data_IF_313796830973
#
_entry.id   IF_313796830973
#
_cell.length_a   1.000
_cell.length_b   1.000
_cell.length_c   1.000
_cell.angle_alpha   90.00
_cell.angle_beta   90.00
_cell.angle_gamma   90.00
#
_symmetry.space_group_name_H-M   'P 1'
#
loop_
_entity.id
_entity.type
_entity.pdbx_description
1 polymer ?
#
# COMPACT_ATOMS: atom_id res chain seq x y z
N UNK A 1 -7.69 14.82 -25.63
CA UNK A 1 -7.79 14.74 -23.92
C UNK A 1 -7.74 15.78 -23.17
N UNK A 2 -8.44 16.40 -21.99
CA UNK A 2 -8.65 16.88 -21.54
C UNK A 2 -7.91 16.86 -20.66
N UNK A 3 -7.03 17.88 -20.13
CA UNK A 3 -5.48 17.60 -19.07
C UNK A 3 -6.14 17.99 -17.89
N UNK A 4 -6.69 18.75 -17.41
CA UNK A 4 -7.97 18.99 -16.21
C UNK A 4 -8.69 17.65 -16.01
N UNK A 5 -9.30 16.86 -16.52
CA UNK A 5 -9.78 15.39 -16.05
C UNK A 5 -8.71 14.45 -16.27
N UNK A 6 -7.91 14.49 -16.81
CA UNK A 6 -6.92 13.45 -16.37
C UNK A 6 -5.76 13.69 -15.25
N UNK A 7 -5.47 14.64 -14.99
CA UNK A 7 -4.81 15.28 -13.57
C UNK A 7 -5.81 14.78 -12.81
N UNK A 8 -7.32 15.27 -12.60
CA UNK A 8 -8.26 15.02 -11.46
C UNK A 8 -9.10 13.08 -11.45
N UNK A 9 -8.45 12.62 -12.68
CA UNK A 9 -8.75 11.11 -12.61
C UNK A 9 -7.67 10.59 -11.72
N UNK A 10 -6.09 10.96 -12.13
CA UNK A 10 -5.23 10.09 -11.35
C UNK A 10 -5.23 11.17 -10.30
N UNK A 11 -5.30 11.90 -9.96
CA UNK A 11 -5.22 12.37 -8.16
C UNK A 11 -6.50 11.38 -7.31
N UNK A 12 -7.32 11.43 -7.91
CA UNK A 12 -8.57 10.55 -7.08
C UNK A 12 -7.71 8.86 -6.91
N UNK A 13 -7.44 8.15 -8.38
CA UNK A 13 -7.52 7.26 -8.44
C UNK A 13 -5.84 7.16 -7.25
N UNK A 14 -4.61 7.72 -7.29
CA UNK A 14 -3.44 7.31 -7.13
C UNK A 14 -3.05 8.18 -5.65
N UNK A 15 -4.40 9.08 -5.55
CA UNK A 15 -4.06 9.62 -3.94
C UNK A 15 -5.14 9.19 -3.28
N UNK A 16 -6.08 8.56 -3.75
CA UNK A 16 -7.04 7.57 -2.72
C UNK A 16 -7.15 6.63 -3.53
N UNK A 17 -8.40 5.56 -3.73
CA UNK A 17 -8.56 4.06 -4.17
C UNK A 17 -9.73 4.05 -5.82
N UNK A 18 -10.15 5.98 -5.94
CA UNK A 18 -11.09 5.61 -6.86
C UNK A 18 -12.02 6.33 -6.09
N UNK A 19 -13.08 6.87 -7.15
CA UNK A 19 -13.89 7.79 -6.81
C UNK A 19 -15.46 6.35 -6.20
N UNK A 20 -16.03 7.25 -5.34
CA UNK A 20 -17.26 6.45 -4.70
C UNK A 20 -18.55 7.34 -6.22
N UNK A 21 -19.86 6.56 -6.22
CA UNK A 21 -20.76 7.09 -6.81
C UNK A 21 -20.74 8.77 -6.71
N UNK A 22 -20.95 9.49 -7.85
CA UNK A 22 -20.80 10.98 -7.94
C UNK A 22 -19.87 12.08 -7.47
N UNK A 23 -18.92 11.04 -6.37
CA UNK A 23 -17.42 12.10 -6.26
C UNK A 23 -16.83 12.61 -7.09
N UNK A 24 -16.53 12.13 -8.21
CA UNK A 24 -15.84 12.40 -9.41
C UNK A 24 -16.59 13.54 -10.46
N UNK A 25 -17.46 13.61 -10.43
CA UNK A 25 -18.44 14.44 -10.54
C UNK A 25 -18.47 16.07 -9.80
N UNK A 26 -17.97 16.10 -9.05
CA UNK A 26 -17.65 16.94 -7.22
C UNK A 26 -17.07 17.24 -7.70
N UNK A 27 -15.41 16.75 -7.89
CA UNK A 27 -14.32 16.84 -8.07
C UNK A 27 -13.79 18.10 -9.39
N UNK A 28 -14.45 17.42 -10.79
CA UNK A 28 -14.32 17.92 -11.98
C UNK A 28 -15.17 19.41 -11.72
N UNK A 29 -16.29 19.79 -10.83
CA UNK A 29 -16.86 20.98 -10.69
C UNK A 29 -15.98 21.85 -9.72
N UNK A 30 -15.14 21.19 -8.89
CA UNK A 30 -14.50 22.31 -7.85
C UNK A 30 -12.81 22.40 -8.51
N UNK A 31 -12.77 21.92 -9.70
CA UNK A 31 -11.37 22.03 -10.17
C UNK A 31 -9.93 21.16 -9.78
N UNK A 32 -9.26 21.56 -10.24
CA UNK A 32 -7.59 20.42 -10.40
C UNK A 32 -7.34 21.29 -8.49
N UNK A 33 -7.23 22.54 -8.59
CA UNK A 33 -6.55 22.70 -7.10
C UNK A 33 -7.07 22.47 -5.89
N UNK A 34 -8.65 22.72 -5.83
CA UNK A 34 -9.35 21.80 -5.14
C UNK A 34 -9.53 21.09 -4.99
N UNK A 35 -9.56 19.96 -5.95
CA UNK A 35 -9.35 18.46 -6.09
C UNK A 35 -8.15 18.36 -4.86
N UNK A 36 -7.12 18.91 -5.39
CA UNK A 36 -5.69 18.80 -4.51
C UNK A 36 -5.69 19.09 -3.36
N UNK A 37 -6.40 19.82 -3.14
CA UNK A 37 -6.01 20.43 -1.37
C UNK A 37 -6.96 19.49 -0.92
N UNK A 38 -8.48 18.81 -1.45
CA UNK A 38 -9.38 18.36 -0.65
C UNK A 38 -8.78 16.95 -0.23
N UNK A 39 -7.68 16.31 -1.41
CA UNK A 39 -7.11 15.15 -1.09
C UNK A 39 -6.20 15.04 -0.22
N UNK A 40 -5.48 15.94 -0.24
CA UNK A 40 -4.92 15.97 0.66
C UNK A 40 -4.61 16.34 1.96
N UNK A 41 -6.20 17.18 2.71
CA UNK A 41 -6.11 17.52 3.87
C UNK A 41 -7.05 16.13 4.66
N UNK A 42 -6.21 15.80 5.47
CA UNK A 42 -6.88 14.98 6.45
C UNK A 42 -7.52 15.28 7.35
N UNK A 43 -9.13 14.79 7.60
CA UNK A 43 -9.82 14.91 8.59
C UNK A 43 -9.49 14.50 9.69
N UNK A 44 -9.93 15.01 10.88
CA UNK A 44 -9.33 14.40 12.38
C UNK A 44 -10.69 13.14 12.54
N UNK A 45 -11.71 13.41 12.06
CA UNK A 45 -12.99 12.11 11.81
C UNK A 45 -13.05 11.82 10.55
N UNK A 46 -12.88 10.53 9.99
CA UNK A 46 -13.65 9.88 8.90
C UNK A 46 -14.77 8.86 9.62
N UNK A 47 -15.63 10.04 8.98
CA UNK A 47 -17.14 9.41 9.06
C UNK A 47 -17.21 8.04 8.36
N UNK A 48 -16.90 7.89 7.12
CA UNK A 48 -16.82 6.26 6.44
C UNK A 48 -16.26 5.22 7.35
N UNK A 49 -15.31 5.61 8.40
CA UNK A 49 -14.97 4.78 9.25
C UNK A 49 -15.80 4.38 10.35
N UNK A 50 -16.47 4.93 10.86
CA UNK A 50 -17.80 4.27 11.89
C UNK A 50 -18.13 3.54 11.95
N UNK A 51 -18.80 3.11 10.68
CA UNK A 51 -19.47 1.27 10.52
C UNK A 51 -18.28 -0.09 10.61
N UNK A 52 -16.98 0.57 10.68
CA UNK A 52 -16.05 -0.75 10.53
C UNK A 52 -15.59 -1.28 11.78
N UNK A 53 -15.71 -2.25 12.30
CA UNK A 53 -15.53 -3.15 13.57
C UNK A 53 -14.26 -3.41 13.56
N UNK A 54 -13.57 -3.07 14.51
CA UNK A 54 -11.76 -3.23 14.95
C UNK A 54 -11.91 -5.29 15.09
N UNK A 55 -10.71 -5.92 13.88
CA UNK A 55 -10.01 -6.84 14.14
C UNK A 55 -10.14 -7.52 15.62
N UNK A 56 -10.73 -8.80 16.27
CA UNK A 56 -10.06 -9.06 17.21
C UNK A 56 -9.19 -9.91 16.86
N UNK A 57 -8.38 -10.26 18.17
CA UNK A 57 -7.37 -11.21 18.53
C UNK A 57 -7.46 -12.48 19.50
N UNK A 58 -7.65 -13.88 19.50
CA UNK A 58 -7.42 -14.25 20.43
C UNK A 58 -6.40 -15.13 20.57
N UNK A 59 -5.62 -15.25 21.71
CA UNK A 59 -4.22 -15.95 21.68
C UNK A 59 -3.93 -17.33 21.80
N UNK A 60 -3.96 -18.19 20.81
CA UNK A 60 -4.39 -19.12 20.67
C UNK A 60 -3.12 -20.02 21.17
N UNK A 61 -2.20 -19.37 21.81
CA UNK A 61 -0.81 -19.94 22.59
C UNK A 61 0.15 -20.51 21.37
N UNK A 62 1.19 -20.92 21.73
CA UNK A 62 2.27 -21.52 21.46
C UNK A 62 2.20 -22.34 19.97
N UNK A 63 2.50 -22.36 18.56
CA UNK A 63 2.31 -23.15 18.04
C UNK A 63 2.75 -24.28 18.27
N UNK A 64 1.47 -25.44 18.09
CA UNK A 64 1.63 -26.76 18.42
C UNK A 64 2.59 -27.38 17.41
N UNK A 65 3.22 -28.46 18.21
CA UNK A 65 4.27 -29.39 17.69
C UNK A 65 3.35 -29.94 16.17
N UNK A 66 4.62 -30.30 15.15
CA UNK A 66 3.52 -31.17 13.89
C UNK A 66 3.04 -32.18 13.90
N UNK A 67 1.90 -32.30 13.31
CA UNK A 67 1.30 -34.02 13.35
C UNK A 67 0.64 -34.09 15.17
N UNK A 68 0.54 -32.95 15.81
CA UNK A 68 -0.52 -33.36 16.65
C UNK A 68 -1.87 -33.00 16.30
N UNK A 69 -2.89 -33.30 17.54
CA UNK A 69 -4.37 -32.81 16.93
C UNK A 69 -4.95 -31.53 17.00
N UNK A 70 -3.90 -30.41 17.93
CA UNK A 70 -3.71 -29.01 17.91
C UNK A 70 -3.61 -28.65 17.13
N UNK A 71 -2.68 -28.74 16.05
CA UNK A 71 -1.83 -28.32 15.00
C UNK A 71 -3.00 -27.90 13.94
N UNK A 72 -4.60 -28.46 13.68
CA UNK A 72 -5.48 -28.10 12.79
C UNK A 72 -6.18 -27.20 13.43
N UNK A 73 -7.21 -27.07 15.06
CA UNK A 73 -7.52 -26.04 15.45
C UNK A 73 -6.84 -24.46 15.50
N UNK A 74 -5.27 -24.98 15.96
CA UNK A 74 -4.45 -23.60 15.64
C UNK A 74 -4.38 -23.17 14.59
N UNK A 75 -4.30 -24.06 13.34
CA UNK A 75 -4.06 -23.38 12.06
C UNK A 75 -5.52 -22.36 11.48
N UNK A 76 -6.37 -22.75 11.91
CA UNK A 76 -8.01 -22.51 11.05
C UNK A 76 -8.09 -21.22 12.56
N UNK A 77 -7.91 -21.05 13.45
CA UNK A 77 -7.99 -20.21 14.38
C UNK A 77 -6.94 -18.42 13.71
N UNK A 78 -5.51 -19.08 13.27
CA UNK A 78 -4.48 -18.33 12.76
C UNK A 78 -5.25 -17.87 11.15
N UNK A 79 -5.90 -18.80 10.72
CA UNK A 79 -6.40 -18.58 9.06
C UNK A 79 -7.28 -17.49 9.19
N UNK A 80 -8.40 -18.03 10.50
CA UNK A 80 -9.55 -16.94 10.48
C UNK A 80 -9.20 -15.45 11.08
N UNK A 81 -8.77 -15.20 11.92
CA UNK A 81 -8.03 -14.01 12.06
C UNK A 81 -7.08 -13.10 11.10
N UNK A 82 -6.20 -13.86 10.51
CA UNK A 82 -5.70 -13.48 9.49
C UNK A 82 -6.91 -12.76 8.50
N UNK A 83 -7.68 -14.05 7.92
CA UNK A 83 -8.92 -13.01 6.77
C UNK A 83 -9.65 -12.30 6.87
N UNK A 84 -10.14 -12.14 8.74
CA UNK A 84 -10.57 -10.74 9.49
C UNK A 84 -9.55 -9.92 9.23
N UNK A 85 -8.38 -9.75 9.53
CA UNK A 85 -7.60 -8.86 9.29
C UNK A 85 -7.51 -8.11 7.91
N UNK A 86 -7.49 -9.06 6.92
CA UNK A 86 -7.54 -8.38 5.89
C UNK A 86 -8.64 -7.92 5.44
N UNK A 87 -10.06 -8.20 5.68
CA UNK A 87 -11.11 -7.86 5.49
C UNK A 87 -11.32 -7.02 6.15
N UNK A 88 -10.99 -6.03 6.60
CA UNK A 88 -11.05 -5.12 8.08
C UNK A 88 -10.33 -4.36 7.03
N UNK A 89 -9.31 -4.16 6.65
CA UNK A 89 -8.32 -3.24 5.86
C UNK A 89 -8.41 -2.72 4.68
N UNK A 90 -8.82 -4.07 3.90
CA UNK A 90 -9.98 -3.63 2.97
C UNK A 90 -11.32 -2.60 2.83
N UNK A 91 -12.15 -3.12 4.34
CA UNK A 91 -13.11 -1.97 4.29
C UNK A 91 -12.61 -0.66 4.45
N UNK A 92 -11.40 -0.49 5.22
CA UNK A 92 -11.57 0.60 5.40
C UNK A 92 -10.46 1.52 4.30
N UNK A 93 -10.05 1.12 3.03
CA UNK A 93 -9.89 1.55 1.77
C UNK A 93 -10.85 1.92 1.08
N UNK A 94 -11.96 1.14 0.90
CA UNK A 94 -12.89 0.93 0.50
C UNK A 94 -14.11 2.11 0.91
N UNK A 95 -14.30 1.75 2.45
CA UNK A 95 -15.22 2.87 2.88
C UNK A 95 -14.51 4.06 3.55
N UNK A 96 -13.49 4.44 3.86
CA UNK A 96 -12.81 5.69 4.02
C UNK A 96 -13.20 6.70 3.11
N UNK A 97 -13.68 7.73 4.03
CA UNK A 97 -14.11 9.33 3.22
C UNK A 97 -12.57 9.92 2.60
N UNK A 98 -11.48 9.59 3.51
CA UNK A 98 -10.19 10.36 3.15
C UNK A 98 -9.40 9.37 2.74
N UNK A 99 -9.29 9.35 1.50
CA UNK A 99 -8.47 7.60 1.06
C UNK A 99 -6.39 7.59 1.16
N UNK A 100 -6.77 9.04 1.33
CA UNK A 100 -4.69 9.64 1.40
C UNK A 100 -4.12 8.60 2.76
N UNK A 101 -4.57 8.56 3.78
CA UNK A 101 -3.88 7.53 5.13
C UNK A 101 -3.57 6.24 4.43
N UNK A 102 -4.96 5.65 4.08
CA UNK A 102 -4.91 4.32 3.91
C UNK A 102 -4.22 4.28 2.79
N UNK A 103 -4.04 4.95 1.48
CA UNK A 103 -3.28 5.50 0.25
C UNK A 103 -1.64 4.89 0.72
N UNK A 104 -1.10 5.78 1.62
CA UNK A 104 0.16 5.91 2.29
C UNK A 104 0.10 4.79 3.33
N UNK A 105 -0.87 3.82 4.03
CA UNK A 105 -0.73 2.63 5.36
C UNK A 105 -0.22 1.58 4.09
N UNK A 106 -0.94 1.58 2.85
CA UNK A 106 -0.75 0.63 1.73
C UNK A 106 0.67 0.74 1.18
N UNK A 107 1.21 2.06 0.85
CA UNK A 107 2.88 2.18 0.47
C UNK A 107 3.53 1.44 1.47
N UNK A 108 2.80 2.47 2.39
CA UNK A 108 4.58 1.85 3.39
C UNK A 108 4.09 0.27 3.77
N UNK A 109 3.24 -0.50 4.08
CA UNK A 109 3.32 -1.59 4.02
C UNK A 109 4.27 -2.60 2.40
N UNK A 110 4.25 -1.65 1.53
CA UNK A 110 4.82 -2.16 0.44
C UNK A 110 6.54 -1.64 0.55
N UNK A 111 6.85 -0.77 1.06
CA UNK A 111 7.85 -0.29 1.53
C UNK A 111 8.56 -1.26 2.20
N UNK A 112 8.19 -0.94 3.82
CA UNK A 112 8.39 -1.80 4.97
C UNK A 112 8.26 -3.39 4.79
N UNK A 113 7.75 -3.95 3.70
CA UNK A 113 7.58 -5.43 3.35
C UNK A 113 7.54 -6.78 4.48
N UNK A 114 6.70 -6.66 4.88
CA UNK A 114 7.23 -8.20 5.79
C UNK A 114 5.41 -9.08 5.60
N UNK A 115 5.79 -9.97 5.22
CA UNK A 115 4.76 -11.50 5.49
C UNK A 115 4.29 -11.85 6.34
N UNK A 116 2.87 -12.59 6.39
CA UNK A 116 2.45 -13.44 7.30
C UNK A 116 2.87 -14.53 7.27
N UNK A 117 3.34 -15.16 6.20
CA UNK A 117 3.63 -16.42 6.11
C UNK A 117 4.50 -17.06 6.81
N UNK A 118 5.71 -15.84 7.09
CA UNK A 118 6.75 -16.55 7.49
C UNK A 118 6.11 -15.78 9.53
N UNK A 119 5.46 -14.83 9.91
CA UNK A 119 5.28 -13.80 11.07
C UNK A 119 4.04 -15.00 11.96
N UNK A 120 3.11 -15.91 10.76
CA UNK A 120 2.21 -16.78 10.80
C UNK A 120 1.19 -16.48 12.29
N UNK A 121 1.40 -15.33 12.72
CA UNK A 121 0.76 -14.54 13.43
C UNK A 121 0.02 -13.03 13.62
N UNK A 122 -1.34 -12.83 13.14
CA UNK A 122 -2.04 -11.77 12.36
C UNK A 122 -1.82 -10.54 13.26
N UNK A 123 -1.60 -10.50 15.20
CA UNK A 123 -1.79 -9.51 15.93
C UNK A 123 -0.20 -8.51 15.46
N UNK A 124 1.03 -9.13 15.46
CA UNK A 124 1.69 -8.36 15.06
C UNK A 124 1.91 -7.49 13.56
N UNK A 125 0.82 -7.83 12.97
CA UNK A 125 0.75 -7.75 11.41
C UNK A 125 -0.01 -6.33 11.46
N UNK A 126 -0.88 -6.74 12.66
CA UNK A 126 -2.47 -5.47 12.94
C UNK A 126 -1.73 -4.42 13.26
N UNK A 127 -0.47 -4.75 14.50
CA UNK A 127 -0.02 -3.63 15.22
C UNK A 127 1.08 -2.62 14.47
N UNK A 128 1.65 -3.65 13.02
CA UNK A 128 2.75 -2.71 12.17
C UNK A 128 1.66 -1.98 11.40
N UNK A 129 0.39 -2.36 10.72
CA UNK A 129 -0.66 -1.65 10.22
C UNK A 129 -0.78 -0.46 10.45
N UNK A 130 -1.40 -0.76 12.39
CA UNK A 130 -1.86 0.70 12.65
C UNK A 130 -0.51 1.67 12.85
N UNK A 131 0.94 1.37 13.10
CA UNK A 131 2.46 1.86 13.23
C UNK A 131 2.67 2.76 11.46
N UNK A 132 1.89 2.09 10.75
CA UNK A 132 2.17 2.55 9.34
C UNK A 132 1.02 3.92 8.91
N UNK A 133 -0.38 3.45 9.32
CA UNK A 133 -1.34 4.41 9.62
C UNK A 133 -0.89 5.75 10.64
N UNK A 134 -0.65 4.93 11.73
CA UNK A 134 -0.09 6.35 12.18
C UNK A 134 0.65 7.41 12.00
N UNK A 135 1.46 7.21 11.14
CA UNK A 135 3.07 7.79 10.70
C UNK A 135 2.56 7.51 8.80
N UNK A 136 1.54 7.38 8.62
CA UNK A 136 1.34 7.72 6.97
C UNK A 136 2.26 8.91 6.40
N UNK A 137 1.15 10.12 6.98
CA UNK A 137 1.63 11.42 6.17
C UNK A 137 2.35 12.23 7.57
N UNK A 138 2.83 11.73 8.18
CA UNK A 138 3.72 12.19 9.16
C UNK A 138 5.27 12.45 9.14
N UNK A 139 6.13 12.02 10.16
CA UNK A 139 7.85 12.13 10.57
C UNK A 139 7.98 10.95 9.98
N UNK A 140 9.18 10.87 8.85
CA UNK A 140 9.42 9.72 8.34
C UNK A 140 10.76 9.37 9.15
N UNK A 141 11.30 9.73 10.02
CA UNK A 141 12.19 9.39 11.51
C UNK A 141 11.64 8.97 12.33
N UNK A 142 10.24 9.47 12.94
CA UNK A 142 9.65 8.27 14.21
C UNK A 142 9.09 7.40 13.08
N UNK A 143 8.66 7.61 12.10
CA UNK A 143 8.50 6.04 11.45
C UNK A 143 9.31 5.10 11.33
N UNK A 144 10.48 5.22 11.13
CA UNK A 144 12.24 5.00 11.04
C UNK A 144 12.22 4.22 12.30
N UNK A 145 12.02 4.79 13.15
CA UNK A 145 12.76 4.31 15.01
C UNK A 145 11.28 3.74 15.26
N UNK A 146 9.85 3.92 15.03
CA UNK A 146 9.24 2.85 15.47
C UNK A 146 9.17 1.49 14.80
N UNK A 147 10.17 1.51 13.37
CA UNK A 147 10.06 0.12 12.81
C UNK A 147 10.92 -0.65 13.32
N UNK A 148 11.60 -0.07 13.83
CA UNK A 148 13.40 -0.61 13.91
C UNK A 148 13.04 -1.46 15.39
N UNK A 149 11.94 -0.59 16.19
CA UNK A 149 10.77 -1.89 17.14
C UNK A 149 9.89 -2.51 16.92
N UNK A 150 9.46 -2.72 15.74
CA UNK A 150 8.27 -3.71 15.14
C UNK A 150 8.62 -4.57 14.94
N UNK A 151 8.00 -5.55 15.95
CA UNK A 151 7.57 -7.06 15.81
C UNK A 151 7.71 -7.60 14.83
N UNK A 152 7.04 -7.40 14.35
CA UNK A 152 6.75 -8.28 12.62
C UNK A 152 7.96 -7.91 11.69
N UNK A 153 8.72 -6.80 11.62
CA UNK A 153 9.77 -6.30 10.94
C UNK A 153 10.85 -6.92 11.23
N UNK A 154 11.12 -6.95 12.64
CA UNK A 154 12.15 -7.95 13.46
C UNK A 154 12.34 -9.41 13.45
N UNK A 155 11.08 -9.98 13.71
CA UNK A 155 10.76 -11.30 13.59
C UNK A 155 11.32 -11.46 11.71
N UNK A 156 10.79 -11.13 10.89
CA UNK A 156 10.57 -11.53 9.21
C UNK A 156 12.27 -11.17 8.99
N UNK A 157 13.02 -10.28 9.74
CA UNK A 157 14.73 -10.27 8.96
C UNK A 157 14.88 -10.57 10.15
N UNK A 158 14.67 -11.66 10.47
CA UNK A 158 15.38 -12.56 11.92
C UNK A 158 16.48 -11.78 13.24
N UNK A 159 16.10 -10.02 13.25
CA UNK A 159 16.58 -9.37 14.27
C UNK A 159 16.84 -9.71 15.51
N UNK A 160 15.33 -10.56 16.00
CA UNK A 160 15.49 -11.30 17.28
C UNK A 160 16.35 -12.48 17.97
N UNK A 161 17.39 -12.90 16.47
CA UNK A 161 18.50 -13.60 16.47
C UNK A 161 20.01 -13.18 16.86
N UNK A 162 19.73 -11.63 16.28
CA UNK A 162 20.71 -11.13 16.27
C UNK A 162 21.42 -10.84 17.81
N UNK A 163 22.65 -11.20 17.57
CA UNK A 163 23.73 -10.96 19.10
C UNK A 163 24.63 -10.86 18.85
N UNK A 164 25.83 -9.91 20.10
CA UNK A 164 27.49 -9.38 20.01
C UNK A 164 28.02 -10.70 19.11
N UNK A 165 27.87 -11.85 19.70
CA UNK A 165 28.71 -12.92 18.86
C UNK A 165 27.99 -13.45 17.72
N UNK A 166 27.02 -13.01 17.18
CA UNK A 166 26.48 -13.08 15.96
C UNK A 166 25.57 -11.96 15.47
N UNK A 167 25.97 -10.87 15.16
CA UNK A 167 25.56 -9.74 14.41
C UNK A 167 24.69 -10.20 13.07
N UNK A 168 23.16 -9.98 12.93
CA UNK A 168 22.91 -10.15 12.13
C UNK A 168 22.89 -8.85 11.13
N UNK A 169 23.37 -9.43 9.46
CA UNK A 169 23.62 -8.46 8.65
C UNK A 169 22.49 -8.44 7.84
N UNK A 170 21.59 -9.02 7.51
CA UNK A 170 20.22 -9.33 7.01
C UNK A 170 19.11 -7.80 7.39
N UNK A 171 19.35 -7.88 8.80
CA UNK A 171 18.32 -6.26 8.73
C UNK A 171 19.32 -4.69 8.52
N UNK A 172 20.29 -5.23 9.25
CA UNK A 172 21.17 -3.73 8.81
C UNK A 172 21.47 -3.45 7.19
N UNK A 173 21.47 -4.91 6.22
CA UNK A 173 21.51 -4.26 5.23
C UNK A 173 19.99 -3.61 4.56
N UNK A 174 19.10 -4.20 4.55
CA UNK A 174 17.84 -4.06 4.18
C UNK A 174 17.47 -2.84 4.74
N UNK A 175 17.76 -2.28 6.13
CA UNK A 175 17.26 -0.94 6.90
C UNK A 175 18.04 0.02 5.68
N UNK A 176 19.33 0.05 5.26
CA UNK A 176 20.11 0.97 4.69
C UNK A 176 19.50 1.03 2.82
N UNK A 177 19.08 -0.57 2.36
CA UNK A 177 19.40 -0.92 1.18
C UNK A 177 17.43 -0.20 0.50
N UNK A 178 16.75 -1.25 1.49
CA UNK A 178 15.31 -1.27 0.73
C UNK A 178 14.39 0.10 1.81
N UNK A 179 14.91 0.72 2.65
CA UNK A 179 14.14 1.07 3.87
C UNK A 179 14.76 2.91 3.84
N UNK A 180 15.97 3.07 3.58
CA UNK A 180 16.39 4.68 3.87
C UNK A 180 17.17 4.78 2.92
N UNK A 181 18.70 4.54 2.32
CA UNK A 181 19.27 5.01 1.18
C UNK A 181 18.77 4.94 -0.03
N UNK A 182 18.67 3.27 -0.01
CA UNK A 182 18.95 2.76 -1.30
C UNK A 182 20.17 1.86 -1.82
N UNK A 183 20.05 1.87 -3.18
CA UNK A 183 21.15 0.33 -2.96
C UNK A 183 22.66 1.32 -3.84
N UNK A 184 23.41 0.69 -3.75
CA UNK A 184 24.84 1.52 -3.93
C UNK A 184 25.55 2.75 -2.95
N UNK A 185 24.57 3.32 -1.55
CA UNK A 185 24.97 3.80 -0.99
C UNK A 185 25.62 3.84 0.52
N UNK A 186 26.32 2.75 0.47
CA UNK A 186 26.87 1.84 1.54
C UNK A 186 28.23 0.78 1.37
N UNK A 187 28.79 0.41 2.45
CA UNK A 187 29.96 -0.74 1.69
C UNK A 187 29.57 -1.99 3.04
N UNK A 188 29.99 -2.64 2.50
CA UNK A 188 30.00 -3.69 2.80
C UNK A 188 30.50 -3.87 4.70
N UNK A 189 31.36 -3.30 5.17
CA UNK A 189 31.53 -2.55 6.35
C UNK A 189 30.80 -1.98 7.20
N UNK A 190 30.19 -1.11 6.56
CA UNK A 190 28.85 -0.11 6.85
C UNK A 190 27.51 -0.86 7.45
N UNK A 191 27.33 -2.31 6.20
CA UNK A 191 26.71 -3.81 6.88
C UNK A 191 26.78 -4.02 7.97
N UNK A 192 27.93 -4.22 8.16
CA UNK A 192 28.87 -5.00 9.45
C UNK A 192 28.67 -4.32 10.47
N UNK A 193 28.80 -2.71 10.41
CA UNK A 193 28.89 -1.53 11.43
C UNK A 193 27.04 -1.79 12.22
N UNK A 194 25.97 -1.49 11.28
CA UNK A 194 24.66 -1.41 11.20
C UNK A 194 24.58 -2.51 12.11
N UNK A 195 24.70 -4.22 11.54
CA UNK A 195 24.15 -4.89 12.11
C UNK A 195 24.68 -5.43 13.62
N UNK A 196 26.17 -4.81 14.09
CA UNK A 196 26.38 -4.96 14.92
C UNK A 196 25.82 -3.97 15.98
N UNK A 197 25.19 -2.92 15.61
CA UNK A 197 24.30 -1.51 16.50
C UNK A 197 23.15 -2.01 16.62
N UNK A 198 22.17 -2.99 16.09
CA UNK A 198 20.99 -3.64 15.90
C UNK A 198 21.02 -4.80 16.89
N UNK A 199 22.15 -5.14 17.71
CA UNK A 199 21.96 -6.55 18.20
C UNK A 199 21.12 -6.40 19.51
N UNK A 200 20.71 -6.85 20.20
CA UNK A 200 19.99 -7.25 21.54
C UNK A 200 18.70 -6.72 21.36
N UNK A 201 17.94 -7.21 20.13
CA UNK A 201 16.61 -7.22 20.31
C UNK A 201 15.91 -7.97 20.30
N UNK A 202 14.70 -8.29 21.14
CA UNK A 202 14.03 -10.04 20.99
C UNK A 202 12.61 -9.77 20.88
N UNK A 203 12.00 -10.30 20.09
CA UNK A 203 10.37 -10.47 20.03
C UNK A 203 9.75 -11.83 20.80
N UNK A 204 8.55 -11.49 21.27
CA UNK A 204 7.38 -12.35 21.77
C UNK A 204 6.62 -12.42 20.23
N UNK A 205 6.58 -13.60 19.67
CA UNK A 205 6.50 -13.44 17.95
C UNK A 205 5.08 -13.49 18.19
N UNK A 206 4.25 -13.91 19.19
CA UNK A 206 2.97 -14.31 19.35
C UNK A 206 2.33 -12.66 19.14
N UNK A 207 2.64 -11.93 20.19
CA UNK A 207 2.06 -10.76 20.46
C UNK A 207 2.95 -9.69 19.58
N UNK A 208 3.88 -9.90 18.82
CA UNK A 208 4.88 -8.71 18.19
C UNK A 208 5.29 -7.64 19.53
N UNK A 209 5.79 -8.23 21.19
CA UNK A 209 6.10 -7.34 21.70
C UNK A 209 7.66 -7.15 21.80
N UNK A 210 8.55 -6.17 21.28
CA UNK A 210 10.04 -6.37 21.02
C UNK A 210 10.32 -5.78 22.85
N UNK A 211 11.51 -6.61 23.31
CA UNK A 211 12.39 -6.17 24.18
C UNK A 211 13.90 -5.39 24.24
N UNK A 212 14.78 -5.02 24.76
CA UNK A 212 16.03 -4.85 24.35
C UNK A 212 16.70 -5.74 25.80
N UNK A 213 17.85 -6.14 25.30
CA UNK A 213 18.47 -7.05 26.04
C UNK A 213 19.86 -6.86 25.97
N UNK A 214 20.81 -5.98 26.82
CA UNK A 214 22.09 -5.54 27.16
C UNK A 214 22.92 -6.50 27.06
N UNK A 215 22.79 -7.57 27.47
CA UNK A 215 23.65 -8.70 27.62
C UNK A 215 23.69 -9.38 26.21
N UNK A 216 22.79 -9.33 25.40
CA UNK A 216 23.38 -9.74 23.70
C UNK A 216 23.55 -8.51 22.57
N UNK A 217 23.88 -7.12 23.61
CA UNK A 217 23.98 -6.40 22.64
C UNK A 217 25.59 -5.80 22.66
N UNK A 218 25.93 -5.41 21.32
CA UNK A 218 27.47 -5.11 21.13
C UNK A 218 27.67 -3.60 21.63
N UNK A 219 28.55 -3.27 22.75
CA UNK A 219 28.72 -1.77 23.40
C UNK A 219 29.64 -1.37 22.59
N UNK A 220 30.12 -1.34 21.73
CA UNK A 220 31.53 -1.76 21.00
C UNK A 220 31.62 -0.43 19.99
N UNK A 221 32.26 1.01 19.85
CA UNK A 221 32.04 2.01 18.98
C UNK A 221 32.32 1.06 17.61
N UNK A 222 31.58 1.77 16.27
CA UNK A 222 31.52 1.08 14.85
C UNK A 222 31.69 2.19 14.28
N UNK A 223 32.29 2.02 12.64
CA UNK A 223 32.09 3.18 11.95
C UNK A 223 31.23 3.03 10.59
N UNK A 224 30.63 3.74 10.69
CA UNK A 224 29.36 3.70 10.33
C UNK A 224 28.86 5.09 9.40
N UNK A 225 29.15 4.79 7.69
CA UNK A 225 29.08 5.46 6.84
C UNK A 225 30.05 7.05 6.83
N UNK A 226 31.40 6.60 7.53
CA UNK A 226 32.46 7.64 8.06
C UNK A 226 32.59 7.90 9.31
N UNK A 227 31.41 7.82 10.06
CA UNK A 227 31.16 8.30 11.65
C UNK A 227 31.13 6.98 12.56
N UNK A 228 32.29 7.20 13.32
CA UNK A 228 32.83 6.44 14.30
C UNK A 228 32.44 6.89 15.75
N UNK A 229 31.32 6.10 16.28
CA UNK A 229 30.64 5.94 17.53
C UNK A 229 29.76 4.93 18.11
N UNK A 230 29.66 5.03 19.53
CA UNK A 230 28.51 3.72 19.87
C UNK A 230 27.41 4.60 19.03
N UNK A 231 26.57 3.64 18.68
CA UNK A 231 25.25 4.03 17.87
C UNK A 231 24.48 3.25 18.48
N UNK A 232 23.09 3.51 19.44
CA UNK A 232 22.22 2.82 19.70
C UNK A 232 21.24 3.02 18.25
N UNK A 233 19.80 1.48 18.51
CA UNK A 233 19.37 1.50 17.29
C UNK A 233 18.48 3.08 16.70
N UNK A 234 17.90 3.71 17.55
CA UNK A 234 17.42 5.02 17.81
C UNK A 234 18.61 6.08 16.76
N UNK A 235 19.82 5.90 17.15
CA UNK A 235 20.75 6.73 16.63
C UNK A 235 21.07 6.57 15.56
N UNK A 236 21.08 5.00 14.84
CA UNK A 236 21.21 4.80 13.45
C UNK A 236 20.01 4.92 12.46
N UNK A 237 19.07 5.09 13.07
CA UNK A 237 17.69 5.26 12.08
C UNK A 237 17.99 6.90 12.02
N UNK A 238 18.43 7.47 13.29
CA UNK A 238 18.26 8.89 12.89
C UNK A 238 19.09 9.66 11.81
N UNK A 239 20.30 8.88 11.72
CA UNK A 239 21.79 9.07 10.84
C UNK A 239 21.52 8.82 9.64
N UNK A 240 20.65 7.37 9.56
CA UNK A 240 20.34 7.20 8.25
C UNK A 240 18.97 8.28 7.49
N UNK A 241 18.11 8.44 8.50
CA UNK A 241 17.24 9.49 7.64
C UNK A 241 17.76 10.63 7.62
N UNK A 242 18.76 11.26 8.70
CA UNK A 242 19.45 12.63 8.42
C UNK A 242 19.89 12.97 6.70
N UNK A 243 20.40 11.98 6.37
CA UNK A 243 21.41 12.44 5.07
C UNK A 243 20.20 12.49 3.78
N UNK A 244 20.74 13.39 3.15
CA UNK A 244 20.40 13.83 1.26
C UNK A 244 20.12 12.49 0.78
N UNK A 245 20.97 11.06 0.93
CA UNK A 245 20.60 10.00 -0.23
C UNK A 245 19.46 9.35 0.61
N UNK A 246 18.67 9.28 1.42
CA UNK A 246 17.61 9.06 2.52
C UNK A 246 16.25 10.08 1.58
N UNK A 247 16.59 10.99 1.67
CA UNK A 247 15.33 12.20 1.23
C UNK A 247 15.57 11.70 -0.15
N UNK A 248 16.17 11.64 -1.34
CA UNK A 248 16.18 11.20 -2.22
C UNK A 248 15.48 10.28 -2.72
N UNK A 249 15.63 9.37 -1.87
CA UNK A 249 15.44 7.48 -1.86
C UNK A 249 14.12 7.23 -1.28
N UNK A 250 13.60 8.49 -0.44
CA UNK A 250 11.89 8.61 -0.34
C UNK A 250 11.13 9.05 -1.14
N UNK A 251 11.89 9.88 -2.40
CA UNK A 251 11.15 10.53 -2.61
C UNK A 251 11.07 10.36 -4.26
N UNK A 252 12.31 8.88 -4.36
CA UNK A 252 12.06 8.17 -5.86
C UNK A 252 10.83 6.93 -5.59
N UNK A 253 10.82 6.55 -4.16
CA UNK A 253 9.73 5.60 -3.87
C UNK A 253 8.23 6.14 -4.36
N UNK A 254 8.58 7.39 -3.44
CA UNK A 254 7.11 7.80 -3.71
C UNK A 254 6.43 8.52 -5.90
N UNK A 255 7.58 9.06 -5.87
CA UNK A 255 7.47 8.97 -7.64
C UNK A 255 7.09 8.12 -8.42
N UNK A 256 7.43 7.03 -7.83
CA UNK A 256 7.97 5.82 -8.48
C UNK A 256 6.06 5.23 -8.44
N UNK A 257 6.09 5.20 -7.22
CA UNK A 257 4.26 4.75 -6.65
C UNK A 257 3.19 5.93 -7.11
N UNK A 258 3.35 6.98 -7.07
CA UNK A 258 2.27 7.86 -7.42
C UNK A 258 2.67 8.59 -8.87
N UNK A 259 3.17 9.13 -9.54
CA UNK A 259 3.56 9.37 -10.84
C UNK A 259 3.98 8.55 -12.28
N UNK A 260 5.17 8.03 -12.10
CA UNK A 260 5.53 6.98 -13.09
C UNK A 260 6.45 5.53 -12.43
N UNK A 261 5.77 4.89 -12.97
CA UNK A 261 6.94 3.25 -12.66
C UNK A 261 7.93 2.91 -13.55
N UNK A 262 7.81 4.20 -14.94
CA UNK A 262 8.69 3.66 -16.26
C UNK A 262 9.91 4.88 -15.98
N UNK A 263 9.48 6.20 -15.63
CA UNK A 263 9.98 7.62 -16.05
C UNK A 263 11.40 7.82 -14.59
N UNK A 264 12.04 8.14 -14.70
CA UNK A 264 12.93 8.54 -13.41
C UNK A 264 12.70 9.58 -13.00
N UNK A 265 12.67 9.73 -11.40
CA UNK A 265 12.69 11.28 -10.76
C UNK A 265 13.07 12.44 -11.41
N UNK A 266 13.18 13.24 -11.85
CA UNK A 266 13.75 14.36 -12.49
C UNK A 266 15.29 14.79 -10.69
N UNK A 267 16.15 15.42 -11.18
CA UNK A 267 17.19 15.39 -10.25
C UNK A 267 16.85 17.00 -9.26
N UNK A 268 15.96 17.58 -10.08
CA UNK A 268 15.23 18.66 -9.61
C UNK A 268 13.87 18.75 -8.86
N UNK A 269 13.21 17.80 -8.70
CA UNK A 269 12.47 16.91 -8.17
C UNK A 269 11.94 18.30 -6.46
N UNK A 270 11.11 18.69 -6.96
CA UNK A 270 10.71 19.53 -5.35
C UNK A 270 10.45 18.83 -4.20
N UNK A 271 10.13 17.49 -4.38
CA UNK A 271 9.70 16.85 -3.12
C UNK A 271 11.03 16.02 -2.22
N UNK A 272 12.42 16.14 -2.93
CA UNK A 272 13.58 16.12 -2.74
C UNK A 272 13.76 17.31 -1.49
N UNK A 273 13.55 18.73 -1.78
CA UNK A 273 13.98 19.74 -0.55
C UNK A 273 12.48 19.65 0.42
N UNK A 274 11.16 19.54 -0.05
CA UNK A 274 10.36 19.19 0.74
C UNK A 274 10.14 18.11 1.72
N UNK A 275 11.15 17.06 1.54
CA UNK A 275 11.48 16.45 3.32
C UNK A 275 12.97 16.80 3.71
N UNK A 276 12.91 18.23 3.74
CA UNK A 276 14.13 18.43 4.56
C UNK A 276 13.55 18.26 6.39
N UNK A 277 12.35 18.69 6.31
CA UNK A 277 11.82 18.32 7.83
C UNK A 277 11.39 16.81 8.25
N UNK A 278 11.98 16.13 7.17
CA UNK A 278 11.57 14.44 6.98
C UNK A 278 9.79 14.54 6.86
N UNK A 279 8.98 15.47 6.95
CA UNK A 279 7.39 15.21 6.95
C UNK A 279 6.76 14.94 5.24
N UNK A 280 6.52 13.59 5.68
CA UNK A 280 6.03 12.74 4.43
C UNK A 280 5.37 13.46 3.93
N UNK A 281 4.20 14.39 4.27
CA UNK A 281 3.14 14.67 3.48
C UNK A 281 3.59 15.88 2.53
N UNK A 282 4.44 16.67 3.13
CA UNK A 282 5.28 17.85 2.30
C UNK A 282 5.92 17.12 0.71
N UNK A 283 6.33 15.64 0.80
CA UNK A 283 6.76 15.12 -0.26
C UNK A 283 5.57 14.87 -1.34
N UNK A 284 4.09 13.99 -0.49
CA UNK A 284 3.03 13.82 -1.03
C UNK A 284 1.97 14.80 -1.58
N UNK A 285 2.54 15.94 -1.10
CA UNK A 285 1.73 17.20 -1.53
C UNK A 285 2.88 17.89 -3.09
N UNK A 286 3.96 17.66 -2.96
CA UNK A 286 4.87 18.16 -3.82
C UNK A 286 4.59 16.74 -5.11
N UNK A 287 4.86 16.14 -5.03
CA UNK A 287 4.20 14.51 -6.05
C UNK A 287 2.88 15.03 -6.86
N UNK A 288 2.11 15.57 -5.68
CA UNK A 288 0.52 15.86 -6.08
C UNK A 288 0.29 17.35 -6.83
N UNK A 289 1.53 17.74 -6.65
CA UNK A 289 1.63 19.23 -7.66
C UNK A 289 2.41 19.46 -8.73
N UNK A 290 3.14 18.01 -8.88
CA UNK A 290 3.85 17.61 -10.07
C UNK A 290 3.22 17.78 -11.28
N UNK A 291 3.86 18.73 -12.43
CA UNK A 291 3.32 19.00 -13.79
C UNK A 291 3.16 17.67 -14.86
N UNK A 292 4.45 16.66 -14.04
CA UNK A 292 4.31 14.68 -14.48
C UNK A 292 3.10 13.88 -13.95
N UNK A 293 2.11 14.61 -13.38
CA UNK A 293 0.73 14.24 -12.89
C UNK A 293 -0.16 14.37 -14.45
N UNK A 294 -0.12 15.25 -15.51
CA UNK A 294 -0.57 15.84 -16.26
C UNK A 294 0.06 15.12 -17.48
N UNK A 295 1.27 14.71 -17.61
CA UNK A 295 2.02 14.10 -18.78
C UNK A 295 1.34 12.43 -19.39
N UNK A 296 1.05 12.29 -20.25
CA UNK A 296 -0.34 11.05 -20.83
C UNK A 296 1.23 10.08 -20.72
N UNK A 297 2.64 10.42 -21.02
CA UNK A 297 2.55 9.17 -20.61
C UNK A 297 3.44 8.81 -19.44
N UNK A 298 2.75 8.68 -18.27
CA UNK A 298 2.67 8.59 -17.34
C UNK A 298 1.56 7.71 -16.52
N UNK A 299 1.22 6.89 -17.90
CA UNK A 299 0.19 6.23 -17.35
C UNK A 299 0.85 5.17 -16.27
N UNK A 300 -0.36 4.93 -15.39
CA UNK A 300 0.06 3.50 -14.10
C UNK A 300 -0.90 2.54 -14.38
N UNK A 301 -0.73 1.03 -14.29
CA UNK A 301 -1.71 0.01 -13.99
C UNK A 301 -1.72 -0.02 -12.59
N UNK A 302 -3.09 -0.30 -12.61
CA UNK A 302 -3.55 -0.43 -11.35
C UNK A 302 -3.36 -1.97 -10.82
N UNK A 303 -2.67 -2.29 -9.37
CA UNK A 303 -2.51 -3.18 -8.86
C UNK A 303 -3.80 -4.04 -8.45
N UNK A 304 -3.60 -5.63 -8.65
CA UNK A 304 -4.89 -6.30 -8.28
C UNK A 304 -5.82 -5.47 -7.13
N UNK A 305 -5.31 -5.28 -5.89
CA UNK A 305 -5.65 -4.20 -4.64
C UNK A 305 -6.49 -3.08 -5.03
N UNK A 306 -5.14 -2.12 -5.87
CA UNK A 306 -6.00 -1.31 -6.34
C UNK A 306 -7.21 -1.10 -6.95
N UNK A 307 -7.17 -2.02 -7.86
CA UNK A 307 -8.48 -2.30 -8.99
C UNK A 307 -9.30 -2.82 -8.57
N UNK A 308 -9.49 -3.69 -7.14
CA UNK A 308 -10.38 -3.98 -6.50
C UNK A 308 -11.12 -3.79 -5.66
N UNK A 309 -10.06 -2.61 -4.78
CA UNK A 309 -10.67 -1.34 -4.05
C UNK A 309 -11.51 0.15 -5.08
N UNK A 310 -10.93 0.27 -6.29
CA UNK A 310 -11.35 1.52 -7.01
C UNK A 310 -13.19 0.62 -7.50
N UNK A 311 -12.91 -0.75 -7.80
CA UNK A 311 -14.07 -1.44 -8.22
C UNK A 311 -14.97 -1.76 -7.27
N UNK A 312 -15.13 -1.59 -5.93
CA UNK A 312 -15.55 -2.21 -5.00
C UNK A 312 -16.79 -0.35 -4.72
N UNK A 313 -15.54 0.72 -4.65
CA UNK A 313 -15.95 2.10 -4.31
C UNK A 313 -17.08 2.31 -5.39
N UNK A 314 -16.77 2.25 -6.69
CA UNK A 314 -17.65 2.96 -7.69
C UNK A 314 -19.38 1.33 -7.56
N UNK A 315 -18.67 0.16 -7.07
CA UNK A 315 -20.10 -0.83 -7.41
C UNK A 315 -20.68 -0.30 -5.75
N UNK A 316 -20.32 0.29 -4.93
CA UNK A 316 -21.27 0.15 -3.64
C UNK A 316 -20.55 -1.45 -2.50
N UNK A 317 -19.95 -1.95 -2.59
CA UNK A 317 -19.48 -3.20 -1.90
C UNK A 317 -18.77 -2.94 -1.00
N UNK A 318 -18.89 -3.11 0.15
CA UNK A 318 -18.27 -3.71 1.15
C UNK A 318 -17.28 -4.86 1.42
N UNK A 319 -15.88 -4.75 1.18
CA UNK A 319 -15.15 -6.17 0.94
C UNK A 319 -15.80 -7.14 2.25
N UNK A 320 -15.55 -7.06 3.50
CA UNK A 320 -15.97 -8.04 4.07
C UNK A 320 -17.33 -8.62 4.66
N UNK A 321 -18.11 -7.94 3.79
CA UNK A 321 -19.62 -8.23 3.08
C UNK A 321 -19.77 -9.15 1.87
N UNK A 322 -18.84 -9.15 1.13
CA UNK A 322 -18.77 -9.88 -0.05
C UNK A 322 -19.17 -11.63 0.17
N UNK A 323 -20.49 -11.77 -0.52
CA UNK A 323 -20.37 -13.06 -0.45
C UNK A 323 -19.64 -14.38 -1.15
N UNK A 324 -18.72 -15.34 0.31
CA UNK A 324 -17.82 -16.24 -0.15
C UNK A 324 -16.04 -15.23 0.06
N UNK A 325 -15.80 -14.73 1.16
CA UNK A 325 -14.59 -14.65 1.38
C UNK A 325 -13.34 -14.98 0.56
N UNK A 326 -13.77 -16.56 0.69
CA UNK A 326 -12.63 -17.68 0.26
C UNK A 326 -12.66 -17.06 -0.84
N UNK A 327 -13.59 -16.49 -1.71
CA UNK A 327 -13.45 -15.87 -3.65
C UNK A 327 -12.99 -15.14 -3.65
N UNK A 328 -13.20 -13.85 -2.70
CA UNK A 328 -12.13 -12.66 -2.97
C UNK A 328 -10.90 -13.24 -3.00
N UNK A 329 -10.33 -13.49 -1.94
CA UNK A 329 -8.90 -14.22 -1.46
C UNK A 329 -8.30 -14.98 -2.95
N UNK A 330 -9.53 -15.96 -3.31
CA UNK A 330 -8.83 -16.57 -4.05
C UNK A 330 -8.48 -15.60 -5.68
N UNK A 331 -9.41 -14.76 -6.04
CA UNK A 331 -9.28 -13.90 -7.29
C UNK A 331 -7.69 -12.82 -6.63
N UNK A 332 -7.60 -12.31 -5.76
CA UNK A 332 -6.26 -11.83 -4.95
C UNK A 332 -5.12 -12.43 -5.41
N UNK A 333 -5.58 -13.82 -5.08
CA UNK A 333 -4.02 -14.56 -5.46
C UNK A 333 -3.76 -14.53 -6.65
N UNK A 334 -4.75 -15.00 -7.51
CA UNK A 334 -5.28 -15.80 -9.15
C UNK A 334 -4.05 -13.95 -9.60
N UNK A 335 -4.52 -12.97 -9.43
CA UNK A 335 -3.74 -11.93 -9.93
C UNK A 335 -2.51 -11.25 -9.18
N UNK A 336 -1.97 -12.08 -8.26
CA UNK A 336 -0.76 -12.07 -7.39
C UNK A 336 -0.50 -10.99 -6.03
N UNK A 337 -1.53 -10.67 -5.89
CA UNK A 337 -1.29 -9.82 -4.50
C UNK A 337 -2.39 -9.67 -3.62
N UNK A 338 -2.24 -10.17 -2.48
CA UNK A 338 -2.98 -10.49 -1.29
C UNK A 338 -2.51 -9.73 -0.02
N UNK A 339 -3.58 -8.30 0.13
CA UNK A 339 -2.60 -7.79 1.81
C UNK A 339 -1.86 -8.61 2.60
N UNK A 340 -0.92 -8.16 3.18
CA UNK A 340 -0.19 -9.14 3.90
C UNK A 340 0.70 -10.11 4.10
N UNK A 341 0.43 -10.50 2.34
CA UNK A 341 1.29 -11.51 1.45
C UNK A 341 2.29 -10.66 0.69
N UNK A 342 3.32 -9.83 1.02
CA UNK A 342 4.17 -9.34 -0.57
C UNK A 342 5.01 -11.01 -0.35
N UNK A 343 5.29 -10.98 -1.61
CA UNK A 343 6.27 -12.29 -1.74
C UNK A 343 7.61 -12.26 -1.76
N UNK A 344 8.18 -10.65 -0.99
CA UNK A 344 9.71 -10.41 -0.65
C UNK A 344 9.63 -9.32 0.03
N UNK A 345 11.05 -9.15 0.95
CA UNK A 345 11.17 -7.68 1.44
C UNK A 345 11.25 -6.55 0.52
N UNK A 346 11.06 -6.60 -0.74
CA UNK A 346 10.97 -5.59 -1.71
C UNK A 346 9.65 -5.37 -2.04
N UNK A 347 8.51 -6.03 -1.24
CA UNK A 347 7.54 -5.59 -1.68
C UNK A 347 7.07 -6.38 -2.59
N UNK A 348 5.78 -5.62 -3.55
CA UNK A 348 5.41 -6.49 -5.03
C UNK A 348 5.51 -5.43 -6.19
N UNK A 349 5.62 -5.87 -6.70
CA UNK A 349 6.06 -5.39 -8.30
C UNK A 349 4.87 -4.60 -8.80
N UNK A 350 5.38 -3.74 -10.06
CA UNK A 350 4.75 -2.83 -10.20
C UNK A 350 4.08 -2.72 -11.93
N UNK A 351 3.32 -1.70 -11.99
CA UNK A 351 3.55 -1.52 -13.78
C UNK A 351 2.86 -2.27 -14.49
N UNK A 352 4.03 -2.82 -15.24
CA UNK A 352 3.26 -3.76 -16.73
C UNK A 352 3.82 -5.53 -16.37
N UNK A 353 4.30 -5.39 -15.16
CA UNK A 353 4.19 -6.86 -14.36
C UNK A 353 2.81 -7.21 -14.19
N UNK A 354 1.62 -6.60 -13.68
CA UNK A 354 0.12 -7.26 -13.74
C UNK A 354 -0.09 -7.44 -14.91
N UNK A 355 0.63 -6.80 -15.89
CA UNK A 355 -0.53 -7.27 -17.30
C UNK A 355 -0.15 -8.35 -17.66
N UNK A 356 -0.88 -9.35 -17.99
CA UNK A 356 -0.80 -10.62 -18.81
C UNK A 356 -2.37 -11.72 -19.28
N UNK A 357 -2.01 -12.12 -20.17
CA UNK A 357 -3.39 -12.69 -20.97
C UNK A 357 -4.53 -13.72 -19.64
N UNK A 358 -3.57 -14.05 -18.10
CA UNK A 358 -4.02 -14.84 -17.24
C UNK A 358 -4.59 -13.26 -16.35
N UNK A 359 -4.25 -12.65 -16.36
CA UNK A 359 -4.84 -11.60 -15.14
C UNK A 359 -5.85 -10.82 -15.65
N UNK A 360 -5.67 -10.49 -16.99
CA UNK A 360 -7.20 -10.25 -17.90
C UNK A 360 -8.12 -11.26 -17.85
N UNK A 361 -7.98 -12.35 -18.25
CA UNK A 361 -8.79 -13.23 -17.47
C UNK A 361 -9.61 -13.15 -16.70
N UNK A 362 -8.58 -13.32 -15.73
CA UNK A 362 -8.86 -13.44 -14.01
C UNK A 362 -9.37 -11.95 -14.02
N UNK A 363 -9.34 -10.65 -13.82
CA UNK A 363 -10.04 -9.37 -13.82
C UNK A 363 -11.45 -9.77 -14.21
N UNK A 364 -11.35 -10.16 -15.50
CA UNK A 364 -13.36 -10.65 -16.10
C UNK A 364 -13.74 -11.38 -15.48
N UNK A 365 -13.51 -12.27 -15.17
CA UNK A 365 -14.14 -13.33 -14.14
C UNK A 365 -14.33 -12.68 -12.63
N UNK A 366 -13.17 -12.09 -12.29
CA UNK A 366 -13.34 -10.96 -11.06
C UNK A 366 -14.60 -10.24 -10.75
N UNK A 367 -14.15 -9.25 -12.32
CA UNK A 367 -15.41 -8.26 -12.40
C UNK A 367 -16.90 -8.38 -12.53
N UNK A 368 -17.13 -10.03 -13.11
CA UNK A 368 -18.30 -10.91 -12.83
C UNK A 368 -19.17 -11.07 -11.47
N UNK A 369 -17.94 -11.68 -11.20
CA UNK A 369 -18.28 -12.13 -9.55
C UNK A 369 -18.88 -10.63 -8.78
N UNK A 370 -18.10 -9.66 -8.82
CA UNK A 370 -18.43 -8.63 -8.25
C UNK A 370 -19.53 -7.99 -8.99
N UNK A 371 -19.66 -7.65 -10.48
CA UNK A 371 -21.19 -6.78 -10.00
C UNK A 371 -22.30 -7.28 -9.69
N UNK A 372 -21.76 -9.08 -10.25
CA UNK A 372 -23.28 -9.75 -9.24
C UNK A 372 -24.09 -9.93 -7.98
N UNK A 373 -22.90 -8.68 -7.17
CA UNK A 373 -23.18 -8.82 -5.41
C UNK A 373 -23.56 -6.90 -5.89
N UNK A 374 -23.80 -6.65 -6.57
CA UNK A 374 -24.06 -4.63 -6.65
C UNK A 374 -25.48 -4.91 -7.13
N UNK A 375 -25.72 -3.69 -6.95
CA UNK A 375 -26.89 -3.03 -7.12
C UNK A 375 -26.80 -2.31 -9.02
N UNK A 376 -25.78 -1.93 -8.95
CA UNK A 376 -25.64 -0.87 -10.01
C UNK A 376 -26.27 0.19 -9.82
N UNK A 377 -26.28 1.12 -8.56
CA UNK A 377 -27.36 2.39 -8.84
C UNK A 377 -26.31 3.28 -9.19
N UNK A 378 -25.20 3.87 -9.31
CA UNK A 378 -24.19 4.41 -9.71
C UNK A 378 -24.37 4.45 -11.78
N UNK A 379 -24.50 3.25 -11.92
CA UNK A 379 -24.74 3.44 -13.29
C UNK A 379 -26.08 3.56 -13.68
N UNK A 380 -26.85 2.84 -12.98
CA UNK A 380 -28.61 2.57 -13.81
C UNK A 380 -28.85 3.90 -13.49
N UNK A 381 -28.41 4.95 -12.52
CA UNK A 381 -28.77 6.31 -12.52
C UNK A 381 -28.64 7.06 -13.84
N UNK A 382 -27.56 6.61 -14.32
CA UNK A 382 -26.64 7.71 -15.82
C UNK A 382 -28.44 7.01 -16.42
N UNK A 383 -28.92 8.41 -17.36
CA UNK A 383 -29.17 7.81 -18.44
C UNK A 383 -29.01 7.11 -19.84
N UNK A 384 -29.80 6.10 -20.68
CA UNK A 384 -29.41 4.66 -21.39
C UNK A 384 -28.78 5.84 -22.08
N UNK A 385 -28.75 6.88 -23.11
CA UNK A 385 -28.62 7.58 -24.15
C UNK A 385 -27.01 8.36 -23.55
N UNK A 386 -26.84 8.70 -22.52
CA UNK A 386 -25.87 9.06 -21.73
C UNK A 386 -24.90 8.20 -21.91
N UNK A 387 -25.18 6.95 -21.00
CA UNK A 387 -24.55 5.91 -19.91
C UNK A 387 -23.22 5.72 -20.67
N UNK A 388 -23.21 5.76 -22.28
CA UNK A 388 -21.22 5.74 -22.46
C UNK A 388 -20.54 6.37 -22.14
N UNK A 389 -21.05 7.85 -22.44
CA UNK A 389 -19.96 8.62 -22.19
C UNK A 389 -20.32 9.08 -20.58
N UNK A 390 -20.99 9.02 -19.90
CA UNK A 390 -21.01 9.43 -18.37
C UNK A 390 -20.84 8.37 -17.45
N UNK A 391 -20.62 6.81 -17.84
CA UNK A 391 -19.85 5.69 -17.36
C UNK A 391 -18.36 6.35 -17.10
N UNK A 392 -17.75 6.94 -17.92
CA UNK A 392 -16.83 7.75 -17.30
C UNK A 392 -16.03 8.15 -16.13
N UNK A 393 -17.52 9.03 -15.65
CA UNK A 393 -17.36 9.72 -14.72
C UNK A 393 -18.05 8.76 -13.46
N UNK A 394 -18.86 7.91 -13.37
CA UNK A 394 -18.78 6.60 -12.80
C UNK A 394 -17.80 6.65 -12.26
N UNK A 395 -17.03 5.67 -13.54
CA UNK A 395 -15.55 5.25 -12.70
C UNK A 395 -14.25 6.12 -12.65
N UNK A 396 -14.32 7.44 -12.40
CA UNK A 396 -13.40 8.19 -12.44
C UNK A 396 -12.17 8.77 -13.81
N UNK A 397 -12.60 7.77 -14.72
CA UNK A 397 -11.87 7.83 -15.74
C UNK A 397 -11.97 8.98 -16.71
N UNK A 398 -11.08 9.58 -17.24
CA UNK A 398 -10.67 10.48 -17.95
C UNK A 398 -11.48 10.92 -18.94
N UNK A 399 -11.09 10.14 -19.94
CA UNK A 399 -11.97 9.40 -20.98
C UNK A 399 -12.10 8.39 -21.72
N UNK A 400 -13.34 7.28 -22.61
CA UNK A 400 -12.84 6.79 -23.30
C UNK A 400 -12.38 6.43 -24.41
N UNK A 401 -11.51 5.73 -24.95
CA UNK A 401 -11.16 5.76 -26.09
C UNK A 401 -12.31 4.91 -27.28
N UNK A 402 -12.42 5.19 -28.52
CA UNK A 402 -13.20 5.07 -29.66
C UNK A 402 -13.57 3.68 -29.38
N UNK A 403 -12.79 2.80 -29.32
CA UNK A 403 -13.10 1.25 -29.15
C UNK A 403 -13.43 0.93 -27.63
N UNK A 404 -13.53 1.24 -26.89
CA UNK A 404 -14.08 1.27 -25.66
C UNK A 404 -15.63 1.52 -25.39
N UNK A 405 -15.69 3.04 -25.74
CA UNK A 405 -16.92 3.10 -26.11
C UNK A 405 -17.67 2.48 -27.34
N UNK A 406 -17.28 2.12 -28.54
CA UNK A 406 -18.16 1.03 -29.22
C UNK A 406 -18.67 -0.08 -28.96
N UNK A 407 -17.51 -1.02 -27.93
CA UNK A 407 -17.61 -1.75 -26.64
C UNK A 407 -19.53 -1.75 -26.20
N UNK A 408 -18.59 -0.94 -24.83
CA UNK A 408 -20.01 -0.47 -24.23
C UNK A 408 -21.44 0.17 -24.86
N UNK A 409 -21.19 0.71 -26.60
CA UNK A 409 -22.49 0.86 -26.49
C UNK A 409 -23.34 -0.22 -27.55
N UNK A 410 -22.54 -1.49 -27.30
CA UNK A 410 -23.15 -3.02 -28.15
C UNK A 410 -23.88 -3.45 -26.67
N UNK A 411 -23.56 -3.00 -25.58
CA UNK A 411 -23.81 -3.74 -24.28
C UNK A 411 -24.57 -2.89 -23.23
N UNK A 412 -25.22 -1.84 -23.96
CA UNK A 412 -26.39 -1.04 -23.59
C UNK A 412 -27.79 -1.63 -22.82
N UNK A 413 -28.24 -2.81 -23.96
CA UNK A 413 -29.29 -3.66 -23.23
C UNK A 413 -28.62 -4.52 -22.19
N UNK A 414 -27.59 -4.67 -21.72
CA UNK A 414 -27.51 -5.69 -20.42
C UNK A 414 -25.97 -4.59 -19.34
N UNK A 415 -26.83 -3.96 -18.58
CA UNK A 415 -26.10 -3.11 -17.32
C UNK A 415 -24.95 -4.40 -16.68
N UNK A 416 -25.18 -5.16 -16.78
CA UNK A 416 -23.88 -6.17 -15.66
C UNK A 416 -22.96 -6.53 -17.02
N UNK A 417 -23.38 -6.81 -18.42
CA UNK A 417 -22.07 -6.82 -19.25
C UNK A 417 -21.49 -5.51 -19.55
N UNK A 418 -21.96 -4.46 -19.61
CA UNK A 418 -21.76 -3.26 -19.73
C UNK A 418 -20.77 -2.79 -18.62
N UNK A 419 -20.85 -2.89 -17.21
CA UNK A 419 -19.93 -2.68 -15.90
C UNK A 419 -18.52 -3.56 -16.00
N UNK A 420 -18.67 -4.70 -16.41
CA UNK A 420 -18.17 -5.72 -16.45
C UNK A 420 -16.87 -5.34 -17.71
N UNK A 421 -17.21 -4.90 -18.25
CA UNK A 421 -16.49 -4.34 -19.46
C UNK A 421 -15.90 -2.81 -19.77
N UNK A 422 -16.47 -2.17 -19.00
CA UNK A 422 -16.07 -0.75 -17.90
C UNK A 422 -15.00 -0.66 -16.97
N UNK A 423 -15.00 -2.29 -16.16
CA UNK A 423 -14.10 -2.43 -14.88
C UNK A 423 -13.18 -2.36 -15.64
N UNK A 424 -13.36 -3.62 -16.64
CA UNK A 424 -12.23 -4.56 -17.65
C UNK A 424 -11.57 -3.80 -18.61
N UNK A 425 -12.30 -2.20 -18.71
CA UNK A 425 -11.33 -1.31 -20.35
C UNK A 425 -9.54 -0.84 -19.76
N UNK A 426 -9.00 -1.01 -20.77
CA UNK A 426 -7.57 -0.19 -20.94
C UNK A 426 -7.60 0.62 -20.02
N UNK A 427 -8.64 1.68 -20.03
CA UNK A 427 -8.66 3.18 -19.63
C UNK A 427 -8.91 3.10 -18.03
N UNK A 428 -9.71 2.12 -17.75
CA UNK A 428 -9.81 1.62 -16.11
C UNK A 428 -8.93 0.97 -15.40
N UNK A 429 -8.48 0.35 -15.97
CA UNK A 429 -7.14 -0.75 -15.95
C UNK A 429 -5.50 -0.13 -15.96
N UNK A 430 -5.54 0.59 -16.30
CA UNK A 430 -4.88 1.68 -16.89
C UNK A 430 -5.19 3.01 -16.58
N UNK A 431 -4.11 3.60 -15.54
CA UNK A 431 -5.37 5.09 -14.68
C UNK A 431 -4.10 6.02 -15.44
N UNK A 432 -4.49 6.21 -17.03
CA UNK A 432 -3.88 7.05 -17.88
C UNK A 432 -4.69 8.54 -17.29
#
# INVERSE_FOLDING_TARGET
MNLDRLETSRLVHRFGFGPRVGEFTTYLKQGVPATRDSLLTVPSVDLGLASITLPTFTDLGKRPEPNTPEIIPFAVGMRSQTENLISWWMDRMALGDNGLTERMTWFWHGHWATSISKINHPLPMYKQNETFRKYALGNFAEMSQAMLTDGALQYWLDGQESTFKSPNENLGREFMELFTLGVNRYSEDDVKAIARSLTGYQVVNSSGTVTFNLKRHDTKAVTLLGTTKHFTGAEVSDFLVARDDCARFISERLWYRFISSTEAMPNNFAGIQSFANREILSVVAAVAKDSAMRDPKNAMVKSPVDWFISAARALELTPSKLKTSAQLKNYLNKLGQIPLYPPSVGGWPSGEAWLSSASAQYRIAFATWLVKQSQLRGLLEIPVERRVLSSADWLGVAQWSPRTQSALRNSLSDPMEFAVLALCSPEYVVNA
#
